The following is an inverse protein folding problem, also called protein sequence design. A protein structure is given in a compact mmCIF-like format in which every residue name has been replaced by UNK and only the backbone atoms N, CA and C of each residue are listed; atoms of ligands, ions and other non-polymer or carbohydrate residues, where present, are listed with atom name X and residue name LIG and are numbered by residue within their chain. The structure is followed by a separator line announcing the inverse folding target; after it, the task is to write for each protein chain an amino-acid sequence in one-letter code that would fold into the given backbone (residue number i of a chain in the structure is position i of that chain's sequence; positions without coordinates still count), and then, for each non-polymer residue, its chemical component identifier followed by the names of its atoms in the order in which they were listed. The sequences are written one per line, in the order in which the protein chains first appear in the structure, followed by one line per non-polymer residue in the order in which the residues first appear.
data_IF_325118519151
#
_entry.id   IF_325118519151
#
_cell.length_a   1.000
_cell.length_b   1.000
_cell.length_c   1.000
_cell.angle_alpha   90.00
_cell.angle_beta   90.00
_cell.angle_gamma   90.00
#
_symmetry.space_group_name_H-M   'P 1'
#
loop_
_entity.id
_entity.type
_entity.pdbx_description
1 polymer ?
#
# COMPACT_ATOMS: atom_id res chain seq x y z
N UNK A 1 -11.06 -29.51 -37.72
CA UNK A 1 -11.22 -28.78 -36.70
C UNK A 1 -12.60 -29.74 -36.64
N UNK A 2 -12.11 -30.58 -35.38
CA UNK A 2 -12.10 -31.91 -34.71
C UNK A 2 -13.87 -31.37 -33.96
N UNK A 3 -15.23 -31.47 -34.10
CA UNK A 3 -16.34 -31.00 -33.38
C UNK A 3 -15.65 -31.11 -31.57
N UNK A 4 -16.03 -30.54 -31.11
CA UNK A 4 -15.69 -30.96 -29.63
C UNK A 4 -17.51 -31.26 -29.21
N UNK A 5 -17.23 -32.13 -28.72
CA UNK A 5 -18.33 -32.85 -28.08
C UNK A 5 -18.98 -31.71 -27.14
N UNK A 6 -20.13 -31.60 -27.15
CA UNK A 6 -20.87 -30.82 -26.23
C UNK A 6 -20.86 -31.95 -24.58
N UNK A 7 -21.02 -32.69 -24.97
CA UNK A 7 -21.21 -33.90 -23.62
C UNK A 7 -19.74 -33.88 -22.65
N UNK A 8 -18.45 -33.39 -23.73
CA UNK A 8 -16.85 -33.20 -23.19
C UNK A 8 -16.77 -32.36 -22.60
N UNK A 9 -17.54 -30.79 -22.75
CA UNK A 9 -17.55 -29.67 -22.49
C UNK A 9 -18.17 -29.54 -21.09
N UNK A 10 -19.17 -30.26 -20.79
CA UNK A 10 -19.51 -30.26 -18.45
C UNK A 10 -18.28 -31.09 -18.15
N UNK A 11 -18.40 -31.74 -17.80
CA UNK A 11 -16.81 -32.19 -17.33
C UNK A 11 -15.75 -31.19 -17.18
N UNK A 12 -15.66 -30.79 -18.66
CA UNK A 12 -14.38 -30.12 -18.27
C UNK A 12 -14.68 -28.79 -17.35
N UNK A 13 -15.86 -28.07 -17.82
CA UNK A 13 -15.87 -26.85 -17.31
C UNK A 13 -16.60 -26.93 -15.98
N UNK A 14 -16.94 -28.67 -15.33
CA UNK A 14 -17.22 -28.96 -13.49
C UNK A 14 -15.85 -28.91 -13.19
N UNK A 15 -14.60 -29.46 -13.67
CA UNK A 15 -13.17 -29.74 -13.83
C UNK A 15 -12.92 -28.30 -13.26
N UNK A 16 -12.94 -27.53 -13.87
CA UNK A 16 -12.30 -25.91 -14.21
C UNK A 16 -13.22 -25.51 -12.82
N UNK A 17 -14.80 -25.59 -12.57
CA UNK A 17 -14.74 -24.40 -11.56
C UNK A 17 -14.33 -25.10 -10.23
N UNK A 18 -14.03 -26.20 -10.01
CA UNK A 18 -13.57 -27.30 -8.96
C UNK A 18 -12.29 -27.00 -8.79
N UNK A 19 -11.31 -26.72 -9.47
CA UNK A 19 -10.14 -26.33 -9.72
C UNK A 19 -9.74 -25.24 -9.53
N UNK A 20 -10.89 -23.83 -9.83
CA UNK A 20 -10.60 -22.77 -9.46
C UNK A 20 -11.06 -22.53 -7.83
N UNK A 21 -12.08 -23.32 -7.57
CA UNK A 21 -12.53 -23.44 -6.04
C UNK A 21 -11.70 -24.09 -5.09
N UNK A 22 -11.10 -24.85 -5.69
CA UNK A 22 -9.98 -25.07 -4.78
C UNK A 22 -8.70 -24.38 -4.55
N UNK A 23 -8.26 -23.71 -5.59
CA UNK A 23 -6.91 -22.04 -5.72
C UNK A 23 -7.56 -21.02 -4.57
N UNK A 24 -8.91 -20.80 -4.59
CA UNK A 24 -9.18 -19.60 -4.02
C UNK A 24 -9.57 -20.34 -2.70
N UNK A 25 -10.14 -21.18 -2.05
CA UNK A 25 -10.32 -21.54 -1.10
C UNK A 25 -9.20 -21.91 -0.39
N UNK A 26 -8.23 -22.73 -1.19
CA UNK A 26 -7.12 -23.58 -0.38
C UNK A 26 -6.87 -24.01 0.62
N UNK A 27 -7.95 -25.21 0.78
CA UNK A 27 -8.56 -25.94 1.97
C UNK A 27 -9.26 -25.43 2.88
N UNK A 28 -9.75 -23.95 2.69
CA UNK A 28 -10.23 -23.50 3.96
C UNK A 28 -11.81 -23.21 3.39
N UNK A 29 -12.87 -23.11 4.20
CA UNK A 29 -14.29 -22.95 3.90
C UNK A 29 -14.64 -21.43 3.13
N UNK A 30 -15.59 -21.36 2.75
CA UNK A 30 -16.06 -20.02 2.29
C UNK A 30 -16.45 -18.98 2.95
N UNK A 31 -16.83 -19.23 4.21
CA UNK A 31 -17.46 -18.34 5.28
C UNK A 31 -16.05 -17.66 5.70
N UNK A 32 -14.64 -18.41 6.03
CA UNK A 32 -13.21 -18.01 6.09
C UNK A 32 -12.63 -17.62 5.49
N UNK A 33 -12.61 -17.53 4.26
CA UNK A 33 -12.09 -16.87 2.92
C UNK A 33 -12.77 -15.58 2.89
N UNK A 34 -14.09 -15.59 3.13
CA UNK A 34 -14.91 -14.13 3.17
C UNK A 34 -13.57 -13.03 4.23
N UNK A 35 -14.35 -13.78 5.43
CA UNK A 35 -13.94 -13.45 6.41
C UNK A 35 -12.33 -12.96 6.77
N UNK A 36 -11.86 -13.90 6.11
CA UNK A 36 -10.09 -12.86 6.03
C UNK A 36 -9.85 -11.75 4.84
N UNK A 37 -10.69 -11.75 3.80
CA UNK A 37 -10.89 -10.81 2.78
C UNK A 37 -11.07 -9.54 3.87
N UNK A 38 -12.47 -9.88 4.52
CA UNK A 38 -12.82 -8.69 5.29
C UNK A 38 -11.86 -7.93 6.54
N UNK A 39 -11.59 -8.80 6.94
CA UNK A 39 -10.49 -8.40 8.09
C UNK A 39 -9.45 -7.71 7.44
N UNK A 40 -9.02 -8.12 6.15
CA UNK A 40 -7.93 -7.28 5.62
C UNK A 40 -8.18 -5.99 5.11
N UNK A 41 -9.73 -5.88 4.56
CA UNK A 41 -9.74 -4.64 3.59
C UNK A 41 -10.42 -3.55 5.02
N UNK A 42 -10.95 -4.35 5.96
CA UNK A 42 -11.68 -3.29 7.23
C UNK A 42 -10.98 -2.31 7.22
N UNK A 43 -9.99 -2.07 7.64
CA UNK A 43 -8.87 -0.81 7.82
C UNK A 43 -9.16 0.54 7.19
N UNK A 44 -8.54 0.12 5.47
CA UNK A 44 -9.02 0.56 4.43
C UNK A 44 -10.38 1.37 4.28
N UNK A 45 -11.15 0.81 4.49
CA UNK A 45 -12.60 0.49 4.95
C UNK A 45 -12.95 1.69 5.74
N UNK A 46 -12.78 1.37 6.63
CA UNK A 46 -12.45 2.33 8.10
C UNK A 46 -11.76 3.92 7.67
N UNK A 47 -11.10 3.68 7.19
CA UNK A 47 -10.40 5.27 6.63
C UNK A 47 -11.16 5.53 5.71
N UNK A 48 -11.79 5.49 4.46
CA UNK A 48 -12.93 5.51 4.12
C UNK A 48 -14.30 5.97 3.98
N UNK A 49 -14.82 5.71 5.41
CA UNK A 49 -15.53 5.48 6.36
C UNK A 49 -15.48 6.74 6.45
N UNK A 50 -14.34 6.78 7.78
CA UNK A 50 -14.20 8.37 8.47
C UNK A 50 -13.93 9.44 7.30
N UNK A 51 -12.97 9.22 6.24
CA UNK A 51 -12.73 10.44 5.73
C UNK A 51 -14.09 11.24 5.31
N UNK A 52 -15.14 10.09 4.72
CA UNK A 52 -16.61 10.72 4.34
C UNK A 52 -17.57 11.06 5.65
N UNK A 53 -17.10 10.77 7.10
CA UNK A 53 -17.52 11.19 8.04
C UNK A 53 -16.98 12.33 8.79
N UNK A 54 -15.95 12.88 7.96
CA UNK A 54 -15.29 14.19 8.30
C UNK A 54 -16.26 15.38 8.34
N UNK A 55 -16.94 15.18 7.35
CA UNK A 55 -17.82 16.76 7.20
C UNK A 55 -18.93 16.71 8.11
N UNK A 56 -19.37 15.61 9.22
CA UNK A 56 -19.89 16.19 10.23
C UNK A 56 -19.14 16.58 11.19
N UNK A 57 -17.92 17.07 11.34
CA UNK A 57 -17.06 17.63 12.15
C UNK A 57 -17.26 18.83 12.24
N UNK A 58 -18.07 19.99 13.59
CA UNK A 58 -18.47 20.96 13.74
C UNK A 58 -17.47 22.62 13.38
N UNK A 59 -17.65 23.26 12.79
CA UNK A 59 -16.41 24.23 12.05
C UNK A 59 -15.69 24.93 13.33
N UNK A 60 -16.64 24.73 14.78
CA UNK A 60 -16.17 25.72 15.99
C UNK A 60 -14.96 24.94 16.56
N UNK A 61 -14.36 23.44 16.38
CA UNK A 61 -13.70 22.70 16.65
C UNK A 61 -12.49 22.50 16.01
N UNK A 62 -12.70 22.54 14.55
CA UNK A 62 -11.81 22.73 13.13
C UNK A 62 -10.60 24.02 13.90
N UNK A 63 -9.38 23.65 13.33
CA UNK A 63 -8.10 23.59 13.22
C UNK A 63 -8.04 25.26 11.90
N UNK A 64 -7.21 25.90 12.57
CA UNK A 64 -7.26 26.92 11.10
C UNK A 64 -6.71 26.55 10.16
N UNK A 65 -6.78 26.91 9.09
CA UNK A 65 -5.97 25.90 7.73
C UNK A 65 -4.95 26.86 7.19
N UNK A 66 -4.06 26.09 7.07
CA UNK A 66 -2.29 26.61 6.37
C UNK A 66 -1.93 27.02 5.13
N UNK A 67 -1.64 28.22 5.00
CA UNK A 67 -1.72 28.15 3.55
C UNK A 67 -0.58 28.69 3.09
N UNK A 68 0.61 29.12 4.12
CA UNK A 68 1.96 29.51 3.71
C UNK A 68 3.13 28.70 3.78
N UNK A 69 2.77 27.75 4.78
CA UNK A 69 3.50 26.98 4.87
C UNK A 69 4.28 26.18 3.99
N UNK A 70 2.85 25.24 3.09
CA UNK A 70 3.35 24.12 2.10
C UNK A 70 4.50 25.01 0.82
N UNK A 71 3.82 25.81 0.68
CA UNK A 71 5.14 26.83 -0.60
C UNK A 71 5.90 27.07 -0.22
N UNK A 72 6.25 27.57 1.02
CA UNK A 72 7.95 27.77 1.66
C UNK A 72 8.71 26.60 1.92
N UNK A 73 8.20 25.08 2.50
CA UNK A 73 8.73 24.55 2.81
C UNK A 73 8.80 23.74 1.09
N UNK A 74 7.87 23.64 -0.01
CA UNK A 74 8.27 22.93 -1.25
C UNK A 74 9.21 23.66 -2.18
N UNK A 75 9.56 25.18 -1.98
CA UNK A 75 10.56 25.84 -2.30
C UNK A 75 12.18 25.74 -1.84
N UNK A 76 11.81 25.60 -0.56
CA UNK A 76 12.85 24.90 -0.12
C UNK A 76 13.43 23.73 -0.40
N UNK A 77 12.91 23.03 -0.24
CA UNK A 77 12.66 21.26 -0.31
C UNK A 77 13.49 21.51 -1.88
N UNK A 78 12.84 22.14 -3.18
CA UNK A 78 12.93 21.81 -4.62
C UNK A 78 14.38 22.64 -4.95
N UNK A 79 14.72 23.95 -3.97
CA UNK A 79 16.49 24.48 -4.05
C UNK A 79 17.57 23.41 -3.91
N UNK A 80 18.40 23.80 -5.18
CA UNK A 80 19.54 23.35 -5.13
C UNK A 80 20.25 22.97 -3.63
N UNK A 81 20.45 23.47 -2.41
CA UNK A 81 20.61 23.65 -0.93
C UNK A 81 19.83 22.68 -0.53
N UNK A 82 18.07 22.57 -1.03
CA UNK A 82 17.21 21.87 -0.21
C UNK A 82 17.51 20.16 -0.27
N UNK A 83 17.55 19.76 -1.88
CA UNK A 83 18.25 18.45 -2.78
C UNK A 83 19.29 18.45 -2.15
N UNK A 84 20.32 18.69 -1.61
CA UNK A 84 21.27 18.34 -1.03
C UNK A 84 21.18 18.07 0.23
N UNK A 85 20.89 18.97 1.05
CA UNK A 85 20.00 18.41 2.46
C UNK A 85 19.62 17.18 2.76
N UNK A 86 18.37 17.09 1.63
CA UNK A 86 17.72 16.04 2.17
C UNK A 86 18.43 15.10 1.84
N UNK A 87 19.37 14.69 0.92
CA UNK A 87 19.80 13.91 0.15
C UNK A 87 21.24 13.01 1.57
N UNK A 88 21.47 14.45 1.65
CA UNK A 88 22.83 14.22 3.26
C UNK A 88 21.70 13.44 4.45
N UNK A 89 20.54 14.01 4.64
CA UNK A 89 19.63 13.60 6.03
C UNK A 89 19.51 12.04 5.44
N UNK A 90 19.60 11.25 4.29
CA UNK A 90 19.00 10.22 4.20
C UNK A 90 20.02 9.30 3.99
N UNK A 91 21.25 9.88 4.04
CA UNK A 91 22.23 8.90 4.14
C UNK A 91 22.43 7.65 5.41
N UNK A 92 22.20 8.14 6.47
CA UNK A 92 21.68 6.97 7.51
C UNK A 92 20.71 5.69 6.99
N UNK A 93 19.88 6.25 6.46
CA UNK A 93 18.70 5.63 6.38
C UNK A 93 19.11 4.79 5.03
N UNK A 94 19.78 5.41 3.97
CA UNK A 94 20.16 4.50 2.83
C UNK A 94 21.20 3.03 3.21
N UNK A 95 22.27 3.72 4.11
CA UNK A 95 22.95 2.57 5.10
C UNK A 95 22.14 1.92 5.53
N UNK A 96 20.88 2.41 6.58
CA UNK A 96 20.07 0.56 7.00
C UNK A 96 19.97 0.18 5.82
N UNK A 97 19.45 0.25 5.01
CA UNK A 97 18.85 -0.28 4.03
C UNK A 97 20.08 -0.96 3.06
N UNK A 98 20.87 -0.61 2.88
CA UNK A 98 21.80 -1.51 2.34
C UNK A 98 21.99 -2.43 2.98
N UNK A 99 22.19 -2.50 4.74
CA UNK A 99 22.59 -3.57 5.82
C UNK A 99 21.51 -4.76 4.76
N UNK A 100 20.35 -4.00 5.38
CA UNK A 100 18.82 -5.36 5.26
C UNK A 100 18.67 -5.71 3.93
N UNK A 101 19.27 -4.99 2.96
CA UNK A 101 19.06 -5.36 1.77
C UNK A 101 20.34 -6.59 1.42
N UNK A 102 21.43 -7.08 1.78
CA UNK A 102 22.36 -7.73 1.77
C UNK A 102 23.23 -7.13 1.03
N UNK A 103 23.35 -5.62 1.11
CA UNK A 103 24.61 -4.91 0.36
C UNK A 103 25.53 -5.28 -0.46
N UNK A 104 26.86 -6.46 0.11
CA UNK A 104 27.29 -6.40 -0.64
C UNK A 104 27.96 -8.36 -0.93
N UNK A 105 26.52 -8.75 -0.87
CA UNK A 105 26.76 -10.29 -1.99
C UNK A 105 26.65 -10.45 -3.32
N UNK A 106 27.60 -11.35 -3.70
CA UNK A 106 28.16 -11.22 -4.96
C UNK A 106 27.28 -12.73 -5.43
N UNK A 107 27.14 -12.73 -7.08
CA UNK A 107 27.21 -14.24 -7.31
C UNK A 107 24.92 -13.94 -7.99
N UNK A 108 24.75 -15.76 -7.93
CA UNK A 108 23.09 -15.70 -7.91
C UNK A 108 22.35 -15.08 -6.68
N UNK A 109 23.42 -15.25 -5.75
CA UNK A 109 22.96 -14.04 -4.02
C UNK A 109 22.98 -12.71 -3.94
N UNK A 110 23.35 -12.44 -5.19
CA UNK A 110 23.14 -10.68 -5.39
C UNK A 110 22.10 -9.46 -4.28
N UNK A 111 23.06 -9.09 -3.38
CA UNK A 111 22.28 -8.16 -2.61
C UNK A 111 21.38 -7.16 -3.29
N UNK A 112 20.35 -6.67 -2.67
CA UNK A 112 19.35 -5.45 -3.36
C UNK A 112 19.75 -4.18 -2.88
N UNK A 113 20.50 -4.50 -1.44
CA UNK A 113 20.72 -3.63 -0.53
C UNK A 113 21.49 -2.07 -1.01
N UNK A 114 22.41 -2.45 -2.19
CA UNK A 114 23.13 -1.30 -3.13
C UNK A 114 22.23 -0.68 -3.90
N UNK A 115 21.20 -1.35 -4.48
CA UNK A 115 20.16 -0.41 -5.69
C UNK A 115 19.14 0.27 -4.79
N UNK A 116 18.77 -0.15 -3.15
CA UNK A 116 18.05 0.29 -2.23
C UNK A 116 18.59 1.69 -1.97
N UNK A 117 19.73 1.34 -1.48
CA UNK A 117 20.50 2.59 -1.08
C UNK A 117 20.39 3.43 -1.98
N UNK A 118 20.85 3.38 -2.69
CA UNK A 118 21.33 4.30 -4.10
C UNK A 118 19.58 4.74 -4.36
N UNK A 119 18.60 4.29 -4.61
CA UNK A 119 17.33 4.69 -4.86
C UNK A 119 16.53 5.80 -3.99
N UNK A 120 16.98 4.74 -2.68
CA UNK A 120 16.88 6.59 -1.37
C UNK A 120 17.47 7.39 -1.41
N UNK A 121 19.17 7.90 -1.97
CA UNK A 121 20.02 8.95 -1.94
C UNK A 121 19.35 9.72 -3.57
N UNK A 122 18.67 8.65 -4.39
CA UNK A 122 18.31 9.47 -5.69
C UNK A 122 16.80 10.22 -5.63
N UNK A 123 16.22 9.72 -4.64
CA UNK A 123 15.10 10.19 -3.87
C UNK A 123 14.21 11.53 -4.26
N UNK A 124 15.49 12.60 -3.79
CA UNK A 124 15.07 13.58 -3.76
C UNK A 124 15.03 14.33 -4.90
N UNK A 125 16.30 14.11 -5.93
CA UNK A 125 16.96 14.27 -6.91
C UNK A 125 15.29 14.23 -8.06
N UNK A 126 15.28 12.82 -7.69
CA UNK A 126 13.51 12.69 -8.69
C UNK A 126 13.00 13.19 -8.36
N UNK A 127 12.04 13.43 -7.31
CA UNK A 127 11.16 14.23 -7.03
C UNK A 127 11.03 16.15 -7.43
N UNK A 128 12.61 16.19 -7.68
CA UNK A 128 12.72 18.08 -8.40
C UNK A 128 12.42 17.32 -9.93
N UNK A 129 13.12 16.42 -10.38
CA UNK A 129 12.76 16.52 -11.66
C UNK A 129 10.97 15.89 -11.64
N UNK A 130 10.53 15.62 -11.44
CA UNK A 130 9.22 15.47 -11.41
C UNK A 130 8.22 16.31 -11.23
N UNK A 131 8.94 17.60 -10.11
CA UNK A 131 8.29 18.79 -9.78
C UNK A 131 8.62 19.67 -11.28
N UNK A 132 9.89 19.67 -11.94
CA UNK A 132 10.60 20.45 -13.18
C UNK A 132 9.82 19.87 -14.18
N UNK A 133 9.46 18.63 -14.03
CA UNK A 133 8.64 17.66 -15.65
C UNK A 133 6.64 18.30 -15.63
N UNK A 134 6.73 18.70 -14.14
CA UNK A 134 5.23 19.11 -13.70
C UNK A 134 4.89 20.74 -14.60
N UNK A 135 5.56 21.19 -14.92
CA UNK A 135 5.58 22.45 -15.44
C UNK A 135 5.86 22.26 -16.88
N UNK A 136 5.10 21.20 -17.49
CA UNK A 136 5.41 20.73 -19.28
C UNK A 136 4.38 21.51 -19.71
N UNK A 137 3.87 22.45 -20.75
CA UNK A 137 3.24 23.51 -21.34
C UNK A 137 1.73 22.20 -21.42
N UNK A 138 0.59 22.11 -20.86
CA UNK A 138 -0.90 21.75 -21.05
C UNK A 138 -1.30 21.30 -22.30
N UNK A 139 -1.26 19.74 -22.53
CA UNK A 139 -1.58 19.25 -23.91
C UNK A 139 -3.00 18.06 -23.53
N UNK A 140 -3.69 17.81 -24.32
CA UNK A 140 -4.85 16.38 -24.06
C UNK A 140 -4.07 15.39 -23.72
N UNK A 141 -2.67 14.79 -24.62
CA UNK A 141 -1.96 14.02 -24.09
C UNK A 141 -0.96 13.52 -22.88
N UNK A 142 -0.97 15.03 -22.39
CA UNK A 142 -0.37 15.02 -21.16
C UNK A 142 -1.16 14.73 -19.93
N UNK A 143 -2.59 15.35 -19.97
CA UNK A 143 -3.18 15.07 -19.04
C UNK A 143 -3.90 13.62 -19.09
N UNK A 144 -4.78 12.81 -20.28
CA UNK A 144 -4.69 11.36 -20.39
C UNK A 144 -3.48 10.62 -19.86
N UNK A 145 -2.45 11.29 -20.08
CA UNK A 145 -1.27 9.84 -19.24
C UNK A 145 -1.34 10.40 -17.85
N UNK A 146 -1.43 11.54 -17.21
CA UNK A 146 -1.44 11.71 -16.02
C UNK A 146 -3.02 10.93 -15.54
N UNK A 147 -4.19 11.66 -15.96
CA UNK A 147 -5.32 10.77 -15.66
C UNK A 147 -5.15 8.92 -15.46
N UNK A 148 -4.38 8.47 -16.30
CA UNK A 148 -4.09 7.11 -16.56
C UNK A 148 -3.70 6.64 -15.22
N UNK A 149 -2.70 7.31 -14.15
CA UNK A 149 -2.16 6.39 -13.00
C UNK A 149 -2.68 7.72 -11.85
N UNK A 150 -3.22 9.30 -12.25
CA UNK A 150 -3.56 9.44 -11.00
C UNK A 150 -5.08 9.43 -11.03
N UNK A 151 -5.70 9.66 -11.99
CA UNK A 151 -7.26 9.45 -12.08
C UNK A 151 -7.64 8.09 -11.90
N UNK A 152 -7.68 7.17 -12.80
CA UNK A 152 -8.01 6.02 -13.23
C UNK A 152 -7.37 4.70 -12.05
N UNK A 153 -5.92 4.76 -11.92
CA UNK A 153 -5.00 3.67 -11.36
C UNK A 153 -4.98 3.52 -9.62
N UNK A 154 -5.25 4.98 -9.74
CA UNK A 154 -4.91 5.67 -8.32
C UNK A 154 -6.19 4.84 -7.34
N UNK A 155 -7.12 4.80 -7.75
CA UNK A 155 -8.48 3.71 -7.28
C UNK A 155 -8.45 1.91 -7.64
N UNK A 156 -8.17 2.09 -8.54
CA UNK A 156 -7.43 0.63 -8.93
C UNK A 156 -6.32 -0.25 -8.37
N UNK A 157 -5.38 0.72 -8.08
CA UNK A 157 -4.14 -0.09 -7.72
C UNK A 157 -3.73 -0.83 -6.27
N UNK A 158 -4.79 -0.07 -5.47
CA UNK A 158 -4.71 -1.37 -4.19
C UNK A 158 -5.72 -2.76 -4.11
N UNK A 159 -6.48 -2.44 -5.49
CA UNK A 159 -7.20 -4.02 -5.51
C UNK A 159 -6.07 -4.60 -6.51
N UNK A 160 -5.70 -4.11 -7.09
CA UNK A 160 -4.55 -4.78 -7.98
C UNK A 160 -3.28 -5.06 -7.56
N UNK A 161 -2.81 -4.35 -6.21
CA UNK A 161 -1.62 -4.78 -5.53
C UNK A 161 -2.11 -6.25 -4.61
N UNK A 162 -3.58 -6.13 -3.42
CA UNK A 162 -4.23 -6.78 -3.14
C UNK A 162 -4.29 -8.31 -3.89
N UNK A 163 -4.23 -8.33 -5.51
CA UNK A 163 -4.76 -9.55 -6.06
C UNK A 163 -3.53 -10.09 -6.47
N UNK A 164 -2.26 -9.43 -6.75
CA UNK A 164 -1.04 -9.81 -6.98
C UNK A 164 -0.20 -9.92 -5.71
N UNK A 165 -0.16 -9.70 -4.83
CA UNK A 165 -0.01 -10.15 -3.47
C UNK A 165 -0.28 -11.38 -3.06
N UNK A 166 -1.70 -11.56 -2.95
CA UNK A 166 -2.45 -12.86 -2.73
C UNK A 166 -1.69 -14.21 -3.76
N UNK A 167 -1.25 -13.33 -5.13
CA UNK A 167 -1.15 -14.38 -6.22
C UNK A 167 0.22 -14.77 -6.24
N UNK A 168 1.25 -14.10 -5.67
CA UNK A 168 2.57 -13.98 -5.58
C UNK A 168 3.40 -13.79 -4.46
N UNK A 169 2.51 -13.29 -3.21
CA UNK A 169 3.18 -13.48 -1.98
C UNK A 169 2.89 -14.72 -1.15
N UNK A 170 3.17 -14.30 0.50
CA UNK A 170 3.36 -15.51 1.37
C UNK A 170 1.84 -15.31 1.68
N UNK A 171 1.47 -16.71 2.23
CA UNK A 171 -0.38 -16.60 2.60
C UNK A 171 -0.47 -15.41 3.72
N UNK A 172 -1.46 -15.41 3.45
CA UNK A 172 -1.67 -13.96 4.39
C UNK A 172 -1.24 -12.34 4.75
N UNK A 173 -0.25 -12.40 3.80
CA UNK A 173 0.42 -11.48 3.39
C UNK A 173 -0.51 -10.37 2.36
N UNK A 174 -1.34 -10.95 1.83
CA UNK A 174 -2.99 -9.75 1.60
C UNK A 174 -3.36 -9.05 2.13
N UNK A 175 -3.76 -9.91 3.26
CA UNK A 175 -4.36 -9.49 4.35
C UNK A 175 -3.67 -8.47 5.10
N UNK A 176 -2.30 -8.36 5.56
CA UNK A 176 -1.38 -7.45 5.92
C UNK A 176 -1.06 -6.38 5.49
N UNK A 177 -1.15 -6.33 4.04
CA UNK A 177 -0.89 -4.91 3.34
C UNK A 177 -2.34 -4.61 3.19
N UNK A 178 -3.58 -4.92 3.75
CA UNK A 178 -5.03 -4.01 3.50
C UNK A 178 -4.59 -3.29 5.24
N UNK A 179 -3.86 -4.03 5.88
CA UNK A 179 -3.95 -2.92 7.45
C UNK A 179 -3.00 -2.47 7.22
N UNK A 180 -1.64 -2.62 6.46
CA UNK A 180 -0.51 -1.58 6.58
C UNK A 180 -1.10 -0.32 5.69
N UNK A 181 -1.57 -0.32 4.25
CA UNK A 181 -2.66 0.73 3.67
C UNK A 181 -3.39 1.19 4.43
N UNK A 182 -4.46 0.88 4.94
CA UNK A 182 -5.46 0.91 6.53
C UNK A 182 -4.76 2.27 7.66
N UNK A 183 -3.70 1.28 7.93
CA UNK A 183 -2.76 1.94 8.94
C UNK A 183 -2.65 3.65 8.21
N UNK A 184 -1.82 3.61 7.46
CA UNK A 184 -1.23 5.13 6.94
C UNK A 184 -2.26 5.92 6.30
N UNK A 185 -3.02 5.75 6.18
CA UNK A 185 -4.41 6.58 5.61
C UNK A 185 -5.30 6.97 6.32
N UNK A 186 -5.31 6.08 7.50
CA UNK A 186 -5.69 6.80 9.06
C UNK A 186 -4.51 7.82 9.58
N UNK A 187 -3.53 7.08 9.77
CA UNK A 187 -2.64 8.45 10.23
C UNK A 187 -2.79 9.58 9.38
N UNK A 188 -2.85 9.65 7.82
CA UNK A 188 -2.84 10.92 6.76
C UNK A 188 -4.25 11.00 6.76
N UNK A 189 -5.01 10.69 6.83
CA UNK A 189 -6.49 11.31 7.95
C UNK A 189 -6.45 12.17 8.88
N UNK A 190 -6.31 11.30 9.84
CA UNK A 190 -5.78 12.03 10.90
C UNK A 190 -4.54 13.29 10.90
N UNK A 191 -3.93 13.44 10.74
CA UNK A 191 -2.90 14.42 10.19
C UNK A 191 -3.91 15.83 8.98
N UNK A 192 -4.25 15.62 8.42
CA UNK A 192 -5.35 16.20 7.05
C UNK A 192 -6.23 17.19 8.51
N UNK A 193 -6.99 16.59 9.50
CA UNK A 193 -7.77 16.69 10.04
C UNK A 193 -7.25 17.93 11.29
N UNK A 194 -6.29 17.32 11.86
CA UNK A 194 -5.60 18.39 13.28
C UNK A 194 -4.36 19.36 12.77
N UNK A 195 -4.14 19.32 11.09
CA UNK A 195 -3.15 20.03 10.27
C UNK A 195 -3.94 20.07 8.67
N UNK A 196 -4.60 21.07 8.76
CA UNK A 196 -5.27 21.31 7.60
C UNK A 196 -4.30 22.60 6.59
N UNK A 197 -3.92 22.23 5.12
CA UNK A 197 -2.82 22.94 4.73
C UNK A 197 -3.53 23.11 2.95
N UNK A 198 -3.91 24.32 2.47
CA UNK A 198 -4.25 24.02 1.22
C UNK A 198 -3.31 23.44 0.08
N UNK A 199 -3.59 22.67 -1.20
CA UNK A 199 -2.85 22.27 -1.95
C UNK A 199 -2.34 23.69 -3.10
N UNK A 200 -2.11 23.34 -4.21
CA UNK A 200 -1.56 24.05 -5.69
C UNK A 200 -2.49 24.98 -5.92
N UNK A 201 -3.86 23.99 -6.30
CA UNK A 201 -4.49 24.35 -6.72
C UNK A 201 -5.34 25.69 -6.27
N UNK A 202 -5.51 25.56 -5.06
CA UNK A 202 -6.06 27.11 -3.76
C UNK A 202 -5.01 28.54 -4.58
N UNK A 203 -3.80 28.30 -5.18
CA UNK A 203 -2.83 29.97 -5.43
C UNK A 203 -3.51 29.86 -7.12
N UNK A 204 -3.87 28.25 -7.88
CA UNK A 204 -4.13 28.78 -8.76
C UNK A 204 -5.22 29.85 -8.87
N UNK A 205 -6.58 29.56 -8.25
CA UNK A 205 -7.85 29.80 -7.90
C UNK A 205 -8.05 31.28 -7.21
N UNK A 206 -7.34 31.38 -6.38
CA UNK A 206 -7.66 32.74 -5.22
C UNK A 206 -6.36 33.38 -5.25
N UNK A 207 -4.92 33.12 -5.99
CA UNK A 207 -3.93 33.60 -6.22
C UNK A 207 -3.12 33.59 -4.35
N UNK A 208 -1.56 34.05 -4.46
CA UNK A 208 -0.75 33.88 -3.21
C UNK A 208 -1.37 34.94 -2.28
N UNK A 209 -2.19 35.59 -2.66
CA UNK A 209 -1.84 36.94 -1.56
C UNK A 209 -3.65 36.58 -0.28
N UNK A 210 -4.03 35.51 -1.02
CA UNK A 210 -5.51 35.02 -0.66
C UNK A 210 -5.77 35.40 0.65
N UNK A 211 -6.69 36.25 0.95
CA UNK A 211 -7.13 35.88 2.33
C UNK A 211 -7.32 34.28 2.99
N UNK A 212 -7.02 34.42 4.48
CA UNK A 212 -7.40 33.35 5.43
C UNK A 212 -8.22 32.67 4.91
N UNK A 213 -8.79 31.43 4.30
CA UNK A 213 -9.74 30.56 3.63
C UNK A 213 -10.65 29.92 5.14
N UNK A 214 -11.81 29.59 4.97
CA UNK A 214 -12.74 28.98 6.11
C UNK A 214 -13.16 27.57 5.29
N UNK A 215 -14.00 26.80 6.46
CA UNK A 215 -14.47 25.78 5.92
C UNK A 215 -15.98 25.50 4.96
N UNK A 216 -16.09 26.84 4.83
CA UNK A 216 -16.95 26.86 3.47
C UNK A 216 -16.37 26.83 2.41
N UNK A 217 -15.36 27.23 2.11
CA UNK A 217 -14.51 26.84 0.21
C UNK A 217 -15.03 25.51 -0.19
N UNK A 218 -15.31 25.32 -1.33
CA UNK A 218 -16.06 24.72 -1.99
C UNK A 218 -14.51 23.24 -2.49
N UNK A 219 -14.62 22.26 -2.32
CA UNK A 219 -13.60 21.52 -3.08
C UNK A 219 -13.70 21.34 -4.63
N UNK A 220 -12.19 21.18 -4.96
CA UNK A 220 -12.07 21.80 -6.41
C UNK A 220 -11.33 20.69 -6.99
N UNK A 221 -11.62 20.12 -7.86
CA UNK A 221 -10.84 19.05 -9.22
C UNK A 221 -9.35 19.28 -9.81
N UNK A 222 -8.85 20.54 -9.56
CA UNK A 222 -8.01 20.65 -9.95
C UNK A 222 -7.76 20.77 -11.68
N UNK A 223 -6.64 20.43 -11.78
CA UNK A 223 -6.21 19.86 -13.02
C UNK A 223 -6.88 18.90 -14.08
N UNK A 224 -7.77 17.76 -12.93
CA UNK A 224 -8.61 17.26 -13.59
C UNK A 224 -10.30 17.63 -14.20
N UNK A 225 -10.07 18.82 -14.05
CA UNK A 225 -11.18 19.60 -14.96
C UNK A 225 -10.93 19.16 -16.41
N UNK A 226 -9.72 19.32 -16.66
CA UNK A 226 -9.33 19.57 -17.79
C UNK A 226 -9.67 17.85 -18.70
N UNK A 227 -9.39 16.88 -17.85
CA UNK A 227 -9.82 15.59 -17.86
C UNK A 227 -11.39 14.86 -18.45
N UNK A 228 -12.48 15.89 -17.34
CA UNK A 228 -13.62 16.27 -18.17
C UNK A 228 -13.74 16.57 -18.72
N UNK A 229 -13.66 17.68 -18.93
CA UNK A 229 -14.01 18.40 -20.52
C UNK A 229 -12.75 17.38 -22.06
N UNK A 230 -11.85 16.56 -22.03
CA UNK A 230 -12.08 15.60 -22.78
C UNK A 230 -12.21 14.48 -23.27
N UNK A 231 -12.98 14.16 -21.90
CA UNK A 231 -13.70 12.97 -21.80
C UNK A 231 -15.33 13.20 -22.34
N UNK A 232 -15.73 14.89 -21.55
CA UNK A 232 -17.08 14.92 -21.69
C UNK A 232 -17.91 14.79 -20.80
N UNK A 233 -17.44 14.52 -19.40
CA UNK A 233 -17.93 13.71 -18.37
C UNK A 233 -18.00 15.33 -17.10
N UNK A 234 -18.55 14.80 -16.29
CA UNK A 234 -18.46 16.05 -14.91
C UNK A 234 -18.08 14.97 -13.75
N UNK A 235 -17.31 14.27 -13.76
CA UNK A 235 -17.35 12.99 -12.70
C UNK A 235 -16.37 13.46 -11.94
N UNK A 236 -15.04 14.22 -12.49
CA UNK A 236 -14.25 14.29 -11.14
C UNK A 236 -15.14 16.24 -10.82
N UNK A 237 -15.55 17.19 -11.56
CA UNK A 237 -16.33 18.04 -11.11
C UNK A 237 -17.09 17.81 -9.89
N UNK A 238 -18.25 17.06 -10.08
CA UNK A 238 -18.71 16.51 -8.84
C UNK A 238 -18.16 15.43 -7.77
N UNK A 239 -17.26 14.92 -7.71
CA UNK A 239 -16.52 14.19 -7.15
C UNK A 239 -15.84 14.78 -5.90
N UNK A 240 -15.15 16.04 -6.78
CA UNK A 240 -14.29 16.53 -5.66
C UNK A 240 -15.20 17.81 -4.94
N UNK A 241 -15.87 18.37 -5.62
CA UNK A 241 -17.11 19.67 -5.24
C UNK A 241 -18.34 18.96 -3.99
N UNK A 242 -17.89 17.37 -3.49
CA UNK A 242 -18.42 16.96 -2.46
C UNK A 242 -17.65 16.83 -1.57
N UNK A 243 -16.21 17.04 -1.78
CA UNK A 243 -15.28 16.24 -0.73
C UNK A 243 -15.29 16.73 0.62
N UNK A 244 -15.25 16.09 1.75
CA UNK A 244 -15.41 16.38 3.45
C UNK A 244 -14.13 16.83 3.39
N UNK A 245 -12.97 16.74 3.22
CA UNK A 245 -11.50 17.46 3.25
C UNK A 245 -11.09 17.99 2.43
N UNK A 246 -11.27 19.27 2.29
CA UNK A 246 -11.05 20.31 1.08
C UNK A 246 -9.21 20.84 0.88
N UNK A 247 -8.79 21.05 2.70
CA UNK A 247 -7.51 21.11 3.06
C UNK A 247 -6.91 20.10 3.26
N UNK A 248 -6.38 19.18 3.18
CA UNK A 248 -5.82 17.71 3.36
C UNK A 248 -4.72 17.50 2.41
N UNK A 249 -3.81 18.67 1.85
CA UNK A 249 -2.87 18.42 1.23
C UNK A 249 -1.61 17.64 2.00
N UNK A 250 -1.06 17.54 2.85
CA UNK A 250 -0.36 16.88 3.55
C UNK A 250 -0.58 15.88 4.54
N UNK A 251 -0.04 14.60 4.42
CA UNK A 251 0.40 14.03 3.87
C UNK A 251 -0.15 13.60 2.64
N UNK A 252 0.83 13.48 1.17
CA UNK A 252 -0.32 13.21 -0.09
C UNK A 252 -0.99 11.59 0.33
N UNK A 253 -1.86 11.20 0.38
CA UNK A 253 -2.32 9.84 0.57
C UNK A 253 -2.42 9.19 -0.88
N UNK A 254 -2.21 9.37 -1.92
CA UNK A 254 -1.86 9.18 -3.51
C UNK A 254 -0.47 8.70 -3.36
N UNK A 255 0.63 9.20 -3.15
CA UNK A 255 2.05 9.10 -2.43
C UNK A 255 1.88 7.96 -1.91
N UNK A 256 1.20 8.12 -0.80
CA UNK A 256 1.79 7.09 0.68
C UNK A 256 1.13 5.53 -0.90
N UNK A 257 -0.31 5.57 -1.09
CA UNK A 257 -1.38 4.45 -1.44
C UNK A 257 0.14 3.72 -2.69
N UNK A 258 0.56 4.92 -3.24
CA UNK A 258 1.75 3.68 -4.23
C UNK A 258 2.86 3.80 -3.87
N UNK A 259 3.57 4.35 -3.07
CA UNK A 259 5.06 3.81 -2.24
C UNK A 259 4.17 2.51 -1.46
N UNK A 260 3.09 2.13 -1.20
CA UNK A 260 2.55 1.05 -0.31
C UNK A 260 2.82 -0.13 -0.95
N UNK A 261 2.22 0.13 -2.78
CA UNK A 261 1.45 -1.24 -3.40
C UNK A 261 2.89 -1.62 -3.62
N UNK A 262 4.00 -0.73 -4.20
CA UNK A 262 4.93 -0.63 -4.55
C UNK A 262 6.21 -1.39 -3.32
N UNK A 263 5.94 -1.53 -2.27
CA UNK A 263 7.07 -1.90 -0.93
C UNK A 263 6.61 -3.61 -0.88
N UNK A 264 5.35 -3.47 -1.13
CA UNK A 264 4.61 -5.28 -1.23
C UNK A 264 4.91 -5.65 -3.03
N UNK A 265 5.26 -5.26 -3.83
CA UNK A 265 5.92 -5.65 -5.06
C UNK A 265 7.32 -5.83 -4.99
N UNK A 266 7.93 -5.08 -4.48
CA UNK A 266 9.23 -5.29 -4.37
C UNK A 266 9.64 -6.28 -3.12
N UNK A 267 8.95 -6.35 -2.21
CA UNK A 267 9.02 -7.78 -1.31
C UNK A 267 8.67 -9.20 -2.05
N UNK A 268 8.16 -8.87 -2.59
CA UNK A 268 7.48 -10.54 -3.71
C UNK A 268 7.92 -10.76 -4.73
N UNK A 269 9.06 -9.65 -5.57
CA UNK A 269 9.08 -9.61 -6.71
C UNK A 269 10.84 -10.20 -7.02
N UNK A 270 10.90 -11.44 -7.89
CA UNK A 270 12.45 -11.94 -8.36
C UNK A 270 13.24 -10.71 -8.59
N UNK A 271 14.17 -10.67 -8.35
CA UNK A 271 15.59 -9.64 -8.68
C UNK A 271 14.73 -8.40 -8.43
N UNK A 272 15.55 -7.58 -9.65
CA UNK A 272 15.02 -5.81 -9.56
C UNK A 272 13.87 -5.03 -10.19
N UNK A 273 12.68 -6.50 -10.81
CA UNK A 273 11.40 -6.46 -11.52
C UNK A 273 10.79 -5.77 -10.51
N UNK A 274 10.62 -6.00 -8.95
CA UNK A 274 9.72 -5.04 -8.25
C UNK A 274 10.28 -3.37 -8.16
N UNK A 275 11.54 -3.40 -8.13
CA UNK A 275 12.23 -1.99 -7.66
C UNK A 275 11.89 -0.79 -9.03
N UNK A 276 12.12 -1.70 -10.28
CA UNK A 276 12.01 -0.93 -11.60
C UNK A 276 10.73 -0.56 -11.59
N UNK A 277 9.44 -1.63 -11.32
CA UNK A 277 8.12 -1.09 -11.22
C UNK A 277 7.71 0.23 -10.48
N UNK A 278 8.46 0.23 -9.15
CA UNK A 278 8.48 1.17 -8.48
C UNK A 278 8.78 2.14 -8.76
N UNK A 279 10.15 2.46 -9.33
CA UNK A 279 10.35 3.58 -9.84
C UNK A 279 9.27 3.96 -11.23
N UNK A 280 9.09 3.78 -11.88
CA UNK A 280 8.03 3.57 -12.69
C UNK A 280 7.02 4.14 -12.70
N UNK A 281 6.08 3.40 -11.51
CA UNK A 281 5.33 3.81 -11.25
C UNK A 281 4.91 4.78 -10.25
N UNK A 282 5.41 4.75 -9.20
CA UNK A 282 6.09 6.02 -7.79
C UNK A 282 5.67 7.53 -9.14
N UNK A 283 7.20 7.04 -9.76
CA UNK A 283 7.58 8.80 -10.37
C UNK A 283 6.35 9.21 -11.30
N UNK A 284 5.54 8.09 -12.32
CA UNK A 284 4.24 8.95 -13.02
C UNK A 284 3.28 9.32 -11.99
N UNK A 285 3.01 8.19 -11.14
CA UNK A 285 2.28 8.89 -9.66
C UNK A 285 2.43 10.44 -9.20
N UNK A 286 3.40 10.71 -8.92
CA UNK A 286 4.42 11.80 -8.41
C UNK A 286 3.89 12.59 -9.16
N UNK A 287 4.61 12.49 -10.35
CA UNK A 287 4.56 13.48 -11.70
C UNK A 287 2.66 13.75 -11.99
N UNK A 288 2.10 13.11 -11.90
CA UNK A 288 0.57 13.22 -12.48
C UNK A 288 0.22 13.99 -11.40
N UNK A 289 0.40 13.48 -9.72
CA UNK A 289 -0.14 14.77 -8.73
C UNK A 289 0.10 15.66 -8.64
N UNK A 290 1.41 16.58 -9.30
CA UNK A 290 2.23 17.70 -9.22
C UNK A 290 1.51 18.64 -10.79
N UNK A 291 1.41 17.78 -11.55
CA UNK A 291 1.38 18.22 -12.78
C UNK A 291 -0.57 18.87 -12.84
N UNK A 292 -1.66 18.28 -11.89
CA UNK A 292 -2.82 18.13 -11.61
C UNK A 292 -3.03 19.29 -10.63
N UNK A 293 -1.46 19.51 -10.13
CA UNK A 293 -1.63 20.77 -9.23
C UNK A 293 -2.77 20.50 -7.59
N UNK A 294 -2.45 18.82 -7.79
CA UNK A 294 -3.05 18.15 -6.28
C UNK A 294 -2.09 18.33 -5.11
N UNK A 295 -1.04 18.42 -5.62
CA UNK A 295 0.16 17.98 -4.32
C UNK A 295 1.38 19.07 -4.89
N UNK A 296 1.74 19.56 -3.75
CA UNK A 296 3.39 19.79 -3.88
C UNK A 296 4.22 18.88 -3.40
N UNK A 297 5.59 19.20 -3.57
CA UNK A 297 6.55 18.14 -3.64
C UNK A 297 6.44 17.58 -2.14
N UNK A 298 6.76 18.42 -1.31
CA UNK A 298 7.00 18.02 0.09
C UNK A 298 5.64 17.03 0.50
N UNK A 299 4.39 17.26 0.14
CA UNK A 299 3.65 16.41 0.35
C UNK A 299 3.41 15.03 -0.08
N UNK A 300 4.40 14.95 -1.19
CA UNK A 300 4.75 13.61 -1.78
C UNK A 300 5.76 13.20 -0.62
N UNK A 301 7.19 13.82 -0.34
CA UNK A 301 7.41 12.96 0.61
C UNK A 301 6.93 13.03 2.14
N UNK A 302 6.51 13.26 2.48
CA UNK A 302 5.74 13.03 3.80
C UNK A 302 4.61 11.87 3.93
N UNK A 303 3.70 11.50 2.62
CA UNK A 303 3.26 10.46 2.27
C UNK A 303 3.82 9.61 2.23
N UNK A 304 5.48 9.20 1.49
CA UNK A 304 6.42 8.59 1.43
C UNK A 304 6.84 8.24 2.48
N UNK A 305 7.02 8.51 3.71
CA UNK A 305 7.88 8.28 5.20
C UNK A 305 6.33 7.71 5.70
N UNK A 306 4.70 7.95 5.63
CA UNK A 306 3.61 7.41 6.07
C UNK A 306 3.98 6.03 6.03
N UNK A 307 4.20 5.58 4.32
CA UNK A 307 3.97 4.39 3.77
C UNK A 307 5.42 3.52 4.28
N UNK A 308 6.62 4.19 4.63
CA UNK A 308 7.96 3.37 4.77
C UNK A 308 7.68 2.79 6.73
N UNK A 309 7.02 4.09 7.31
CA UNK A 309 6.54 3.89 8.68
C UNK A 309 5.59 2.54 8.77
N UNK A 310 4.61 2.87 8.32
CA UNK A 310 3.27 1.50 8.17
C UNK A 310 4.07 0.71 7.59
N UNK A 311 4.92 -0.07 6.54
CA UNK A 311 5.22 -1.33 5.77
C UNK A 311 6.36 -1.74 7.06
N UNK A 312 7.63 -1.31 7.66
CA UNK A 312 8.05 -1.54 8.44
C UNK A 312 7.82 -1.57 9.72
N UNK A 313 6.58 -0.71 10.30
CA UNK A 313 5.88 -1.95 11.18
C UNK A 313 5.02 -3.04 11.03
N UNK A 314 4.36 -3.19 10.14
CA UNK A 314 3.83 -4.54 9.93
C UNK A 314 4.50 -5.86 9.15
N UNK A 315 5.87 -5.00 8.51
CA UNK A 315 6.51 -5.95 8.05
C UNK A 315 7.50 -7.10 9.26
N UNK A 316 7.03 -6.14 10.73
CA UNK A 316 8.14 -6.96 11.87
C UNK A 316 7.41 -7.18 12.41
N UNK A 317 6.46 -6.63 12.76
CA UNK A 317 5.27 -7.54 13.80
C UNK A 317 4.28 -8.82 12.65
N UNK A 318 4.42 -8.71 11.41
CA UNK A 318 3.61 -9.65 10.86
C UNK A 318 4.48 -10.23 9.78
N UNK A 319 4.75 -9.78 8.64
CA UNK A 319 4.86 -10.55 7.66
C UNK A 319 6.19 -11.11 7.42
N UNK A 320 7.35 -11.07 8.16
CA UNK A 320 8.11 -11.61 8.46
C UNK A 320 7.98 -13.20 9.09
N UNK A 321 7.13 -12.93 10.06
CA UNK A 321 6.49 -14.68 10.65
C UNK A 321 6.20 -14.98 9.28
N UNK A 322 4.53 -14.13 8.74
CA UNK A 322 4.22 -15.02 7.35
C UNK A 322 4.94 -15.85 6.65
N UNK A 323 5.57 -14.92 6.16
CA UNK A 323 7.15 -15.62 5.08
C UNK A 323 7.61 -16.58 5.82
N UNK A 324 8.54 -17.08 7.01
CA UNK A 324 8.72 -17.90 7.44
C UNK A 324 8.18 -19.20 7.63
N UNK A 325 7.01 -18.91 8.22
CA UNK A 325 6.10 -20.18 8.16
C UNK A 325 5.54 -20.69 7.04
N UNK A 326 5.48 -19.69 5.66
CA UNK A 326 5.54 -20.38 4.02
C UNK A 326 5.95 -20.91 3.91
N UNK A 327 7.58 -20.09 3.79
CA UNK A 327 8.83 -21.15 3.05
C UNK A 327 9.22 -22.79 3.83
N UNK A 328 9.01 -22.57 6.01
CA UNK A 328 8.98 -23.51 6.45
C UNK A 328 8.24 -24.84 6.64
N UNK A 329 7.43 -24.35 5.89
CA UNK A 329 6.23 -25.30 6.00
C UNK A 329 5.68 -25.42 4.75
N UNK A 330 6.70 -25.04 3.57
CA UNK A 330 6.28 -25.15 1.99
C UNK A 330 4.91 -24.91 1.25
N UNK A 331 4.46 -23.84 2.38
CA UNK A 331 3.06 -23.18 1.31
C UNK A 331 3.25 -22.77 0.17
N UNK A 332 2.26 -23.32 -0.83
CA UNK A 332 1.75 -22.21 -1.91
C UNK A 332 1.49 -20.74 -1.90
N UNK A 333 1.87 -20.31 -2.78
CA UNK A 333 0.78 -18.67 -2.67
C UNK A 333 -0.55 -18.84 -3.95
N UNK A 334 -1.16 -17.82 -4.24
CA UNK A 334 -2.26 -18.32 -5.23
C UNK A 334 -2.10 -18.66 -6.79
N UNK A 335 -0.26 -18.14 -7.23
CA UNK A 335 -0.19 -18.65 -8.64
C UNK A 335 0.23 -20.10 -8.49
N UNK A 336 1.08 -20.27 -7.46
CA UNK A 336 1.24 -21.75 -7.62
C UNK A 336 0.29 -22.87 -7.16
N UNK A 337 -0.78 -22.63 -6.26
CA UNK A 337 -1.88 -22.90 -6.48
C UNK A 337 -2.19 -24.00 -7.32
N UNK A 338 -2.53 -22.73 -8.73
CA UNK A 338 -2.98 -23.55 -9.97
C UNK A 338 -2.49 -24.81 -10.35
N UNK A 339 -1.06 -25.16 -9.76
CA UNK A 339 -0.13 -26.15 -10.22
C UNK A 339 -0.15 -27.44 -9.06
N UNK A 340 0.26 -26.86 -7.49
CA UNK A 340 1.03 -27.71 -6.73
C UNK A 340 -0.22 -27.16 -5.14
N UNK A 341 -0.39 -28.62 -4.84
CA UNK A 341 -1.36 -28.36 -3.46
C UNK A 341 -0.13 -27.75 -2.32
N UNK A 342 0.95 -28.06 -2.29
CA UNK A 342 2.13 -27.79 -1.55
C UNK A 342 3.23 -27.75 -2.44
N UNK A 343 4.20 -27.42 -1.84
CA UNK A 343 5.81 -27.43 -2.27
C UNK A 343 6.86 -28.14 -1.19
N UNK A 344 7.43 -29.12 -1.97
CA UNK A 344 7.82 -30.18 -1.62
C UNK A 344 9.23 -30.69 -2.21
N UNK A 345 9.83 -31.50 -1.57
CA UNK A 345 11.13 -31.37 -2.57
C UNK A 345 11.07 -31.53 -4.12
N UNK A 346 10.39 -31.83 -4.71
CA UNK A 346 10.55 -31.96 -6.21
C UNK A 346 9.96 -30.87 -7.17
N UNK A 347 9.23 -30.03 -6.06
CA UNK A 347 8.65 -28.37 -6.56
C UNK A 347 8.96 -27.50 -5.84
N UNK A 348 10.01 -27.90 -4.96
CA UNK A 348 10.42 -26.49 -3.54
C UNK A 348 12.08 -26.03 -4.26
N UNK A 349 11.66 -24.74 -4.49
CA UNK A 349 13.21 -23.91 -5.63
C UNK A 349 13.90 -23.55 -4.39
N UNK A 350 15.27 -23.62 -4.59
CA UNK A 350 16.31 -23.12 -4.37
C UNK A 350 16.12 -21.76 -4.06
N UNK A 351 15.06 -20.58 -4.64
CA UNK A 351 14.51 -19.61 -4.01
C UNK A 351 13.62 -19.63 -2.40
N UNK A 352 13.27 -20.44 -2.07
CA UNK A 352 12.32 -21.16 -0.36
C UNK A 352 13.23 -20.92 0.43
N UNK A 353 14.54 -21.70 -0.05
CA UNK A 353 15.77 -21.94 1.24
C UNK A 353 16.43 -20.26 1.40
N UNK A 354 16.59 -20.03 -0.03
CA UNK A 354 17.44 -18.52 0.18
C UNK A 354 16.51 -17.25 0.61
N UNK A 355 15.28 -17.57 0.40
CA UNK A 355 14.02 -16.57 1.53
C UNK A 355 14.14 -17.11 3.14
N UNK A 356 14.09 -18.40 3.30
CA UNK A 356 14.76 -18.51 5.06
C UNK A 356 15.88 -17.99 5.26
N UNK A 357 17.26 -18.53 4.57
CA UNK A 357 18.48 -18.01 5.29
C UNK A 357 18.38 -16.41 5.25
N UNK A 358 17.61 -15.20 4.57
CA UNK A 358 17.23 -14.23 4.27
C UNK A 358 16.63 -13.51 5.81
N UNK A 359 15.77 -14.56 6.31
CA UNK A 359 14.99 -14.05 6.83
C UNK A 359 15.44 -14.43 8.13
N UNK A 360 17.07 -14.83 8.38
CA UNK A 360 17.62 -15.14 9.71
C UNK A 360 17.50 -16.49 10.73
N UNK A 361 17.71 -16.36 11.84
CA UNK A 361 17.17 -17.82 12.99
C UNK A 361 16.13 -17.08 13.21
N UNK A 362 14.88 -18.14 13.21
CA UNK A 362 13.81 -17.87 14.04
C UNK A 362 13.78 -17.15 15.41
N UNK A 363 13.28 -16.10 15.85
CA UNK A 363 13.24 -15.73 17.07
C UNK A 363 12.19 -16.46 18.38
N UNK A 364 12.35 -17.90 17.76
CA UNK A 364 11.92 -18.81 18.86
C UNK A 364 12.49 -20.37 18.48
N UNK A 365 13.70 -20.10 18.00
CA UNK A 365 14.71 -21.08 18.21
C UNK A 365 15.82 -20.76 19.37
N UNK A 366 15.11 -19.69 20.50
CA UNK A 366 16.15 -19.67 21.45
C UNK A 366 16.00 -20.09 23.02
N UNK A 367 14.79 -21.22 22.75
CA UNK A 367 14.06 -22.25 23.80
C UNK A 367 14.57 -23.02 24.57
N UNK A 368 15.77 -23.56 23.35
CA UNK A 368 16.78 -24.98 24.23
C UNK A 368 18.53 -24.83 23.28
N UNK A 369 18.56 -23.45 23.59
CA UNK A 369 20.20 -23.94 23.66
C UNK A 369 20.98 -23.84 24.90
N UNK A 370 21.74 -24.71 25.82
CA UNK A 370 22.45 -25.13 26.31
C UNK A 370 23.65 -24.31 26.62
N UNK A 371 24.03 -23.42 27.12
CA UNK A 371 25.30 -23.18 27.35
C UNK A 371 26.48 -22.27 26.67
N UNK A 372 26.70 -20.92 26.64
CA UNK A 372 27.67 -20.42 26.35
C UNK A 372 27.80 -19.53 25.22
N UNK A 373 27.59 -18.43 25.13
CA UNK A 373 28.04 -17.37 23.97
C UNK A 373 27.44 -15.67 24.30
N UNK A 374 28.08 -14.87 24.79
CA UNK A 374 27.79 -13.75 25.14
C UNK A 374 27.58 -12.83 24.28
N UNK A 375 26.64 -11.68 24.26
CA UNK A 375 26.20 -10.55 23.61
C UNK A 375 27.35 -9.99 23.07
N UNK A 376 27.64 -9.39 22.05
CA UNK A 376 28.26 -8.40 21.42
C UNK A 376 27.70 -7.25 20.65
N UNK A 377 26.79 -6.26 21.45
CA UNK A 377 26.71 -4.91 20.45
C UNK A 377 27.97 -4.57 20.67
N UNK A 378 28.43 -3.86 19.55
CA UNK A 378 30.13 -3.34 19.55
C UNK A 378 30.37 -2.48 18.09
N UNK A 379 30.11 -1.22 18.70
CA UNK A 379 30.66 -0.31 17.43
C UNK A 379 32.31 0.09 17.26
N UNK A 380 32.21 0.40 16.24
CA UNK A 380 33.62 0.69 15.80
C UNK A 380 35.28 0.95 16.85
N UNK A 381 35.94 0.45 15.87
CA UNK A 381 37.25 0.79 15.55
C UNK A 381 37.99 -0.10 15.16
N UNK A 382 39.00 -0.34 13.41
CA UNK A 382 40.01 0.64 13.45
C UNK A 382 41.34 -0.49 13.39
N UNK A 383 42.29 -0.55 12.30
CA UNK A 383 43.09 -0.47 11.76
C UNK A 383 44.07 -2.23 12.15
N UNK A 384 44.70 -1.89 11.00
CA UNK A 384 46.11 -2.61 10.61
C UNK A 384 46.22 -4.15 10.89
N UNK A 385 47.04 -4.79 9.18
CA UNK A 385 47.86 -5.69 8.99
C UNK A 385 48.11 -6.93 9.72
N UNK A 386 48.20 -8.05 9.34
CA UNK A 386 48.90 -8.37 8.05
C UNK A 386 49.00 -10.04 8.14
N UNK A 387 49.27 -10.66 6.58
CA UNK A 387 50.18 -11.52 6.57
C UNK A 387 49.53 -12.78 7.03
N UNK A 388 49.41 -14.14 5.45
CA UNK A 388 49.80 -15.10 5.45
C UNK A 388 49.43 -16.52 5.65
N UNK A 389 49.68 -17.42 4.69
CA UNK A 389 49.84 -18.88 4.70
C UNK A 389 48.20 -19.65 4.77
N UNK A 390 48.25 -20.26 3.92
CA UNK A 390 48.12 -21.49 2.96
C UNK A 390 48.34 -23.03 4.16
N UNK A 391 47.81 -23.78 3.89
CA UNK A 391 47.18 -24.60 2.67
C UNK A 391 47.12 -25.65 3.37
N UNK A 392 46.34 -26.92 2.36
CA UNK A 392 46.72 -28.74 2.95
C UNK A 392 44.74 -28.61 2.90
N UNK A 393 44.07 -29.08 1.97
CA UNK A 393 44.20 -30.86 1.31
C UNK A 393 43.61 -31.69 1.89
N UNK A 394 42.38 -31.61 1.72
CA UNK A 394 41.53 -33.07 1.46
C UNK A 394 42.17 -34.58 2.07
N UNK A 395 41.78 -35.82 1.80
CA UNK A 395 40.29 -36.58 1.61
C UNK A 395 39.58 -37.41 2.71
N UNK A 396 38.21 -37.65 2.30
CA UNK A 396 37.27 -39.05 2.00
C UNK A 396 37.05 -40.01 3.36
N UNK A 397 35.79 -40.06 3.13
CA UNK A 397 35.64 -40.84 4.18
C UNK A 397 33.84 -41.20 3.69
N UNK A 398 33.39 -42.39 3.07
CA UNK A 398 32.39 -42.70 2.56
C UNK A 398 31.14 -43.54 3.63
N UNK A 399 29.78 -42.94 3.07
CA UNK A 399 28.98 -44.29 3.06
C UNK A 399 27.88 -44.27 4.35
N UNK A 400 26.57 -44.44 3.58
CA UNK A 400 25.28 -45.34 3.59
C UNK A 400 24.51 -44.43 4.14
N UNK A 401 23.51 -43.94 3.26
CA UNK A 401 22.00 -44.45 3.52
C UNK A 401 20.89 -45.01 4.97
N UNK A 402 19.93 -43.86 4.65
CA UNK A 402 18.91 -44.22 5.62
C UNK A 402 17.59 -43.62 4.68
N UNK A 403 16.11 -44.26 4.49
CA UNK A 403 15.22 -44.72 4.09
C UNK A 403 14.78 -42.94 4.33
N UNK A 404 13.44 -43.17 3.22
CA UNK A 404 12.42 -41.87 3.07
C UNK A 404 11.40 -42.67 3.93
N UNK A 405 11.32 -41.92 5.16
CA UNK A 405 9.96 -42.15 5.23
C UNK A 405 8.89 -40.86 5.15
N UNK A 406 8.05 -41.96 4.61
CA UNK A 406 6.39 -41.12 4.17
C UNK A 406 5.87 -40.25 5.70
N UNK A 407 5.74 -39.45 5.91
CA UNK A 407 5.01 -38.85 6.67
C UNK A 407 3.59 -38.51 6.23
N UNK A 408 2.30 -38.74 6.26
CA UNK A 408 1.07 -38.54 6.00
C UNK A 408 0.56 -37.43 6.70
N UNK A 409 0.23 -36.63 6.00
CA UNK A 409 -0.71 -34.50 6.26
C UNK A 409 -1.18 -35.67 7.48
N UNK A 410 -0.95 -35.66 8.83
CA UNK A 410 -2.35 -35.00 9.69
C UNK A 410 -2.38 -33.67 10.03
N UNK A 411 -3.45 -33.58 10.16
CA UNK A 411 -4.53 -32.13 10.03
C UNK A 411 -3.65 -31.76 12.02
N UNK A 412 -3.29 -30.24 12.23
CA UNK A 412 -2.99 -29.87 13.42
C UNK A 412 -4.50 -29.32 13.86
N UNK A 413 -5.28 -30.03 14.16
CA UNK A 413 -6.41 -28.96 14.87
C UNK A 413 -5.48 -28.77 15.81
N UNK A 414 -6.45 -27.35 16.56
CA UNK A 414 -5.82 -26.74 17.90
C UNK A 414 -6.90 -27.37 19.00
N UNK A 415 -6.49 -27.96 20.19
CA UNK A 415 -7.33 -28.70 21.04
C UNK A 415 -8.39 -27.36 21.46
N UNK A 416 -9.71 -27.97 21.67
CA UNK A 416 -11.29 -27.42 22.00
C UNK A 416 -11.41 -27.93 23.23
N UNK A 417 -10.78 -27.80 24.28
CA UNK A 417 -11.23 -27.76 25.62
C UNK A 417 -11.24 -26.70 26.98
N UNK A 418 -12.83 -25.91 27.21
CA UNK A 418 -13.16 -26.08 27.99
C UNK A 418 -14.65 -25.45 28.18
N UNK A 419 -15.13 -26.50 28.98
CA UNK A 419 -16.81 -26.56 29.21
C UNK A 419 -16.64 -25.94 30.21
N UNK A 420 -17.66 -24.89 29.68
CA UNK A 420 -19.12 -24.56 29.97
C UNK A 420 -19.29 -25.07 31.99
N UNK A 421 -19.41 -23.38 32.57
CA UNK A 421 -20.36 -23.56 33.78
C UNK A 421 -21.56 -22.95 33.51
N UNK A 422 -22.52 -23.23 33.91
CA UNK A 422 -23.94 -22.41 33.77
C UNK A 422 -24.36 -21.15 34.58
N UNK A 423 -24.88 -20.10 33.80
CA UNK A 423 -25.95 -19.27 34.55
C UNK A 423 -27.18 -19.26 33.19
N UNK A 424 -28.50 -19.46 33.91
CA UNK A 424 -29.70 -19.03 32.49
C UNK A 424 -30.26 -18.04 33.21
N UNK A 425 -31.39 -17.73 32.26
CA UNK A 425 -32.36 -17.09 32.94
C UNK A 425 -32.43 -15.83 32.60
N UNK A 426 -33.58 -15.69 30.86
CA UNK A 426 -34.66 -14.58 30.99
C UNK A 426 -33.96 -13.21 30.48
N UNK A 427 -34.74 -12.30 29.39
CA UNK A 427 -35.78 -12.91 28.95
C UNK A 427 -35.75 -11.95 27.44
N UNK A 428 -36.31 -11.79 26.31
CA UNK A 428 -36.89 -11.38 25.08
C UNK A 428 -36.83 -9.66 25.59
N UNK A 429 -36.45 -9.51 24.22
CA UNK A 429 -37.17 -8.08 23.56
C UNK A 429 -37.57 -8.28 21.86
N UNK A 430 -38.67 -7.51 21.75
CA UNK A 430 -38.86 -7.63 20.23
C UNK A 430 -38.77 -6.93 19.29
N UNK A 431 -38.91 -7.04 18.01
CA UNK A 431 -38.43 -6.05 16.93
C UNK A 431 -39.87 -5.52 16.78
N UNK A 432 -39.78 -3.97 17.29
CA UNK A 432 -40.75 -3.03 16.90
C UNK A 432 -41.02 -2.15 15.42
N UNK A 433 -42.38 -2.76 15.03
CA UNK A 433 -42.37 -1.83 14.01
C UNK A 433 -42.02 -0.55 13.25
N UNK A 434 -42.41 -0.38 11.85
CA UNK A 434 -42.44 0.92 11.32
C UNK A 434 -43.76 1.63 11.61
N UNK A 435 -43.36 2.95 12.14
CA UNK A 435 -44.33 3.79 11.42
C UNK A 435 -44.09 4.99 10.88
N UNK A 436 -45.59 4.63 10.20
CA UNK A 436 -45.74 5.87 9.07
C UNK A 436 -46.32 7.18 9.57
N UNK A 437 -45.94 8.43 9.53
CA UNK A 437 -46.11 9.51 9.44
C UNK A 437 -46.91 10.38 8.94
N UNK A 438 -47.82 10.43 8.03
CA UNK A 438 -48.36 11.07 7.17
C UNK A 438 -49.25 12.34 7.91
N UNK A 439 -49.67 13.79 7.40
CA UNK A 439 -50.69 14.32 7.22
C UNK A 439 -50.03 16.00 7.46
N UNK A 440 -50.61 17.08 6.67
CA UNK A 440 -50.98 17.61 5.93
C UNK A 440 -50.61 18.53 5.71
N UNK A 441 -51.28 18.81 4.18
CA UNK A 441 -51.28 20.14 3.75
C UNK A 441 -51.51 21.40 4.50
N UNK A 442 -50.84 22.54 4.07
CA UNK A 442 -51.56 24.10 3.78
C UNK A 442 -51.04 24.92 2.74
N UNK A 443 -51.73 24.98 1.51
CA UNK A 443 -51.86 25.96 0.92
C UNK A 443 -51.58 27.48 1.34
N UNK A 444 -50.74 28.33 0.50
CA UNK A 444 -50.56 29.84 0.73
C UNK A 444 -50.16 30.61 -0.34
N UNK A 445 -51.05 30.75 -1.49
CA UNK A 445 -50.51 31.91 -2.85
C UNK A 445 -50.48 32.83 -2.87
N UNK A 446 -49.51 33.48 -3.16
CA UNK A 446 -48.94 35.17 -3.07
C UNK A 446 -48.05 35.29 -4.24
N UNK A 447 -48.68 35.72 -5.43
CA UNK A 447 -48.01 36.12 -6.71
C UNK A 447 -47.13 37.60 -6.63
N UNK A 448 -46.07 37.36 -7.39
CA UNK A 448 -44.84 38.88 -6.98
C UNK A 448 -43.90 38.58 -8.20
N UNK A 449 -44.68 39.02 -9.08
CA UNK A 449 -43.82 39.55 -10.89
C UNK A 449 -42.22 40.03 -10.31
N UNK A 450 -41.43 39.94 -11.48
CA UNK A 450 -41.13 40.54 -12.07
C UNK A 450 -39.46 41.10 -11.54
N UNK A 451 -38.59 39.73 -12.71
CA UNK A 451 -37.46 41.14 -13.65
C UNK A 451 -36.34 39.57 -14.22
N UNK A 452 -36.23 39.40 -15.04
CA UNK A 452 -35.46 38.99 -15.65
C UNK A 452 -34.16 39.81 -16.07
N UNK A 453 -32.69 39.44 -15.95
CA UNK A 453 -31.98 39.62 -16.82
C UNK A 453 -30.93 38.64 -17.15
N UNK A 454 -30.75 38.12 -18.62
CA UNK A 454 -29.71 37.70 -19.51
C UNK A 454 -28.41 38.82 -19.35
N UNK A 455 -27.51 38.17 -19.10
CA UNK A 455 -26.11 38.65 -20.04
C UNK A 455 -25.08 37.62 -19.71
N UNK A 456 -24.84 36.84 -20.92
CA UNK A 456 -24.45 36.95 -22.22
C UNK A 456 -22.71 36.36 -22.22
N UNK A 457 -22.38 35.75 -22.41
CA UNK A 457 -20.44 35.12 -22.92
C UNK A 457 -19.74 36.15 -23.45
N UNK A 458 -18.64 36.64 -23.22
CA UNK A 458 -17.69 36.83 -24.35
C UNK A 458 -16.31 36.32 -23.97
N UNK A 459 -16.48 35.15 -25.30
CA UNK A 459 -14.69 35.71 -26.08
C UNK A 459 -13.82 35.29 -24.54
#
# INVERSE_FOLDING_TARGET
MRRVRLGALLPLVGAFLLHCRWVLLNGASVPYRLWTVLVGAFPPFLWTFLFKQAKHIPDSIRPPIHIDLLPTLNRLLLSPGGVIAVTLSLIPLARLVYFWGDGDKEGEDRGRGRAYAVSILLFPTALCISALCANAEVSDRLDLLAFSTYGALHFASPIVAGWWIWGFGSQGAACTFGWTLGAQNLAGLATHLVFPNAAPWFYDVYGTDAAQPDYTYPGNPAGLVRVDAILGTHIYAKAFGKGPVVFGAIPSLHAATAICCCLFVCRYSKGYRGLVFMWIYCGIMFWSTQYFHHHFAIDLICGTFYSLVSFTLFERVRLRKLDRAHYANGLTNGYERLFFARRDGDNWTEYGERMLRRLGPGAGADGEADGEGEGKVALSRSTTSSANASAGSSPAGSSRGAAAARREGGYVSLPADRQSEDVGGESVFELGEVGVDSDEEREGEGQGQGRGRRLAAVV
#
